data_IF_658865367181
#
_entry.id   IF_658865367181
#
_cell.length_a   1.000
_cell.length_b   1.000
_cell.length_c   1.000
_cell.angle_alpha   90.00
_cell.angle_beta   90.00
_cell.angle_gamma   90.00
#
_symmetry.space_group_name_H-M   'P 1'
#
loop_
_entity.id
_entity.type
_entity.pdbx_description
1 polymer ?
#
# COMPACT_ATOMS: atom_id res chain seq x y z
N UNK A 1 -21.03 26.97 -14.94
CA UNK A 1 -21.27 25.40 -15.72
C UNK A 1 -19.93 24.92 -15.57
N UNK A 2 -18.35 25.27 -15.01
CA UNK A 2 -17.63 24.23 -14.06
C UNK A 2 -17.89 23.28 -13.34
N UNK A 3 -19.13 23.52 -12.33
CA UNK A 3 -19.09 22.46 -11.68
C UNK A 3 -19.35 21.12 -12.30
N UNK A 4 -20.31 20.99 -13.21
CA UNK A 4 -20.57 19.55 -13.97
C UNK A 4 -19.54 18.60 -14.46
N UNK A 5 -17.71 19.25 -15.16
CA UNK A 5 -17.19 19.08 -15.26
C UNK A 5 -16.00 18.76 -14.32
N UNK A 6 -15.84 18.74 -13.52
CA UNK A 6 -14.92 18.68 -12.50
C UNK A 6 -15.67 17.04 -11.64
N UNK A 7 -17.19 17.25 -10.79
CA UNK A 7 -17.29 15.86 -10.93
C UNK A 7 -17.60 14.44 -11.75
N UNK A 8 -17.48 15.14 -13.33
CA UNK A 8 -17.35 14.29 -13.80
C UNK A 8 -16.10 13.50 -13.83
N UNK A 9 -14.61 14.14 -13.74
CA UNK A 9 -13.70 13.89 -13.54
C UNK A 9 -13.33 13.09 -11.94
N UNK A 10 -13.43 13.70 -11.21
CA UNK A 10 -13.25 12.88 -9.91
C UNK A 10 -14.04 12.12 -9.53
N UNK A 11 -15.51 11.80 -10.80
CA UNK A 11 -16.02 10.29 -10.62
C UNK A 11 -15.11 8.93 -11.51
N UNK A 12 -14.33 10.08 -12.63
CA UNK A 12 -13.42 8.74 -13.29
C UNK A 12 -12.23 9.03 -12.65
N UNK A 13 -11.77 9.21 -12.19
CA UNK A 13 -10.82 9.34 -10.89
C UNK A 13 -10.78 8.35 -9.66
N UNK A 14 -12.02 8.18 -9.24
CA UNK A 14 -12.38 7.42 -8.30
C UNK A 14 -12.77 5.79 -9.00
N UNK A 15 -13.21 5.54 -10.18
CA UNK A 15 -13.62 4.62 -11.02
C UNK A 15 -11.98 4.15 -11.41
N UNK A 16 -11.08 4.82 -12.10
CA UNK A 16 -9.36 4.55 -11.94
C UNK A 16 -9.17 4.15 -10.92
N UNK A 17 -8.71 4.46 -9.60
CA UNK A 17 -8.36 3.84 -8.50
C UNK A 17 -8.92 2.72 -8.05
N UNK A 18 -9.86 2.77 -8.35
CA UNK A 18 -10.88 1.73 -7.71
C UNK A 18 -10.24 0.36 -8.61
N UNK A 19 -10.18 0.44 -10.13
CA UNK A 19 -9.58 -0.17 -11.31
C UNK A 19 -8.59 -0.77 -10.79
N UNK A 20 -7.76 0.18 -10.52
CA UNK A 20 -6.58 0.16 -10.53
C UNK A 20 -5.79 -0.81 -8.76
N UNK A 21 -6.61 -0.47 -7.94
CA UNK A 21 -6.63 -1.38 -6.80
C UNK A 21 -7.39 -2.96 -7.24
N UNK A 22 -7.71 -2.65 -7.88
CA UNK A 22 -8.25 -4.70 -8.35
C UNK A 22 -6.98 -5.35 -8.71
N UNK A 23 -6.45 -4.25 -10.14
CA UNK A 23 -5.19 -4.79 -11.20
C UNK A 23 -4.19 -5.17 -9.98
N UNK A 24 -4.04 -4.53 -9.20
CA UNK A 24 -2.91 -4.43 -7.90
C UNK A 24 -3.12 -5.42 -7.09
N UNK A 25 -4.49 -5.75 -6.63
CA UNK A 25 -4.77 -7.25 -5.79
C UNK A 25 -4.24 -8.11 -6.28
N UNK A 26 -4.91 -8.57 -7.37
CA UNK A 26 -4.52 -9.79 -8.51
C UNK A 26 -2.82 -9.71 -9.21
N UNK A 27 -2.08 -8.00 -8.58
CA UNK A 27 -0.77 -8.34 -9.26
C UNK A 27 0.17 -9.46 -8.31
N UNK A 28 1.01 -10.06 -9.05
CA UNK A 28 1.92 -11.04 -8.39
C UNK A 28 3.09 -10.10 -8.37
N UNK A 29 3.42 -8.83 -8.48
CA UNK A 29 4.49 -7.90 -8.17
C UNK A 29 4.36 -7.16 -7.01
N UNK A 30 5.65 -6.27 -6.72
CA UNK A 30 5.95 -6.07 -5.19
C UNK A 30 5.73 -4.27 -5.65
N UNK A 31 4.84 -4.09 -5.95
CA UNK A 31 4.14 -2.68 -6.25
C UNK A 31 3.30 -2.45 -4.78
N UNK A 32 2.96 -3.50 -4.18
CA UNK A 32 1.97 -3.27 -2.69
C UNK A 32 2.78 -1.42 -1.74
N UNK A 33 4.06 -1.80 -1.51
CA UNK A 33 4.01 -0.17 -0.50
C UNK A 33 4.39 0.96 -1.10
N UNK A 34 4.58 0.87 -2.75
CA UNK A 34 4.31 2.50 -3.18
C UNK A 34 2.50 2.83 -3.52
N UNK A 35 1.48 1.73 -3.20
CA UNK A 35 0.59 1.66 -4.20
C UNK A 35 -0.44 1.49 -2.87
N UNK A 36 -0.18 1.07 -1.50
CA UNK A 36 -0.81 1.68 -0.13
C UNK A 36 -0.98 2.76 0.13
N UNK A 37 0.55 3.26 -0.33
CA UNK A 37 0.25 4.80 0.30
C UNK A 37 0.13 5.87 -0.24
N UNK A 38 -0.44 5.63 -2.00
CA UNK A 38 -0.72 6.70 -2.84
C UNK A 38 -2.48 6.39 -2.36
N UNK A 39 -3.07 5.10 -2.92
CA UNK A 39 -4.19 4.86 -2.35
C UNK A 39 -5.12 5.70 -0.43
N UNK A 40 -3.87 5.18 0.21
CA UNK A 40 -4.22 5.47 1.99
C UNK A 40 -4.30 7.26 1.95
N UNK A 41 -3.49 7.80 1.02
CA UNK A 41 -3.87 9.34 0.41
C UNK A 41 -4.63 9.85 0.16
N UNK A 42 -5.49 9.47 -1.23
CA UNK A 42 -6.20 10.18 -2.20
C UNK A 42 -8.02 9.54 -2.00
N UNK A 43 -7.91 8.26 -1.45
CA UNK A 43 -8.95 7.37 -1.98
C UNK A 43 -10.38 8.10 -0.19
N UNK A 44 -9.73 8.64 1.22
CA UNK A 44 -10.28 9.40 2.01
C UNK A 44 -10.92 10.23 1.74
N UNK A 45 -10.27 11.20 0.99
CA UNK A 45 -10.14 12.30 0.49
C UNK A 45 -11.51 12.54 -0.67
N UNK A 46 -11.60 11.57 -1.63
CA UNK A 46 -12.52 11.28 -2.37
C UNK A 46 -13.84 10.49 -1.89
N UNK A 47 -14.03 10.26 -0.74
CA UNK A 47 -14.92 9.39 0.14
C UNK A 47 -15.57 10.73 0.69
N UNK A 48 -14.61 11.48 1.83
CA UNK A 48 -16.00 12.47 1.88
C UNK A 48 -15.94 13.22 1.09
N UNK A 49 -15.42 13.67 -0.16
CA UNK A 49 -15.86 14.95 -1.16
C UNK A 49 -17.26 14.33 -1.40
N UNK A 50 -17.67 13.03 -1.75
CA UNK A 50 -18.74 12.72 -2.76
C UNK A 50 -19.69 12.65 -1.09
N UNK A 51 -19.79 12.00 -0.02
CA UNK A 51 -19.92 12.10 0.79
C UNK A 51 -20.59 13.38 1.62
N UNK A 52 -19.84 14.73 1.67
CA UNK A 52 -20.19 15.67 1.61
C UNK A 52 -20.96 16.36 0.78
N UNK A 53 -20.82 15.79 -1.06
CA UNK A 53 -21.72 16.64 -1.44
C UNK A 53 -23.18 15.55 -1.49
N UNK A 54 -23.02 14.58 -1.52
CA UNK A 54 -24.67 13.38 -1.38
C UNK A 54 -25.53 14.19 0.06
N UNK A 55 -24.55 14.50 1.08
CA UNK A 55 -25.65 14.80 2.23
C UNK A 55 -26.02 16.42 1.99
N UNK A 56 -25.19 17.22 1.42
CA UNK A 56 -25.68 18.66 1.37
C UNK A 56 -27.05 18.44 0.15
N UNK A 57 -27.01 17.27 -0.93
CA UNK A 57 -27.99 17.71 -1.52
C UNK A 57 -29.53 16.93 -1.18
N UNK A 58 -29.24 16.20 -0.05
CA UNK A 58 -30.28 15.39 0.66
C UNK A 58 -30.90 16.63 1.73
N UNK A 59 -29.64 17.48 2.45
CA UNK A 59 -30.03 18.80 3.15
C UNK A 59 -31.32 19.65 2.67
N UNK A 60 -30.76 20.19 1.32
CA UNK A 60 -31.23 21.04 0.20
C UNK A 60 -32.42 20.89 0.26
N UNK A 61 -32.99 19.54 -0.06
CA UNK A 61 -34.02 18.78 -0.27
C UNK A 61 -35.08 18.42 0.73
N UNK A 62 -34.71 17.98 2.11
CA UNK A 62 -35.35 17.51 2.97
C UNK A 62 -35.39 18.54 4.40
N UNK A 63 -34.36 19.41 4.67
CA UNK A 63 -34.13 20.65 5.57
C UNK A 63 -34.46 20.10 7.21
N UNK A 64 -34.12 18.66 6.89
CA UNK A 64 -33.69 18.13 8.30
C UNK A 64 -32.41 18.55 8.91
N UNK A 65 -33.00 18.94 10.41
CA UNK A 65 -31.70 19.65 11.46
C UNK A 65 -30.66 18.10 11.38
N UNK A 66 -31.43 16.82 11.81
CA UNK A 66 -29.95 15.83 11.74
C UNK A 66 -28.85 15.66 10.50
N UNK A 67 -29.59 15.58 9.45
CA UNK A 67 -28.80 15.90 7.61
C UNK A 67 -28.41 17.04 8.36
N UNK A 68 -28.32 18.19 8.80
CA UNK A 68 -27.22 19.62 8.76
C UNK A 68 -26.18 19.42 9.88
N UNK A 69 -26.27 18.69 10.70
CA UNK A 69 -25.36 18.12 11.86
C UNK A 69 -24.68 17.37 11.10
N UNK A 70 -25.19 16.34 10.24
CA UNK A 70 -24.52 15.20 9.71
C UNK A 70 -22.86 16.24 8.44
N UNK A 71 -23.37 17.11 7.98
CA UNK A 71 -22.96 17.71 7.01
C UNK A 71 -21.97 18.50 7.74
N UNK A 72 -22.30 19.15 8.56
CA UNK A 72 -21.04 19.93 9.96
C UNK A 72 -20.36 19.24 10.05
N UNK A 73 -20.55 17.89 10.68
CA UNK A 73 -19.69 17.15 11.13
C UNK A 73 -18.69 16.46 10.28
N UNK A 74 -19.20 16.01 8.92
CA UNK A 74 -18.10 16.37 8.05
C UNK A 74 -17.23 17.38 7.78
N UNK A 75 -17.34 18.02 7.68
CA UNK A 75 -16.86 19.46 7.80
C UNK A 75 -15.64 19.22 9.03
N UNK A 76 -15.77 18.83 9.96
CA UNK A 76 -15.48 18.68 11.08
C UNK A 76 -14.25 17.48 10.81
N UNK A 77 -14.66 16.57 10.28
CA UNK A 77 -13.61 15.57 9.39
C UNK A 77 -12.65 15.82 8.90
N UNK A 78 -12.88 17.02 8.29
CA UNK A 78 -11.77 17.45 7.36
C UNK A 78 -10.14 18.08 7.41
N UNK A 79 -9.91 18.41 8.68
CA UNK A 79 -8.65 18.59 9.49
C UNK A 79 -8.53 17.60 10.37
N UNK A 80 -9.05 16.51 10.72
CA UNK A 80 -8.81 15.32 11.49
C UNK A 80 -8.17 14.78 10.35
N UNK A 81 -8.50 14.30 8.85
CA UNK A 81 -7.99 13.77 8.22
C UNK A 81 -6.65 13.75 8.04
N UNK A 82 -6.65 15.45 7.52
CA UNK A 82 -5.30 15.89 7.63
C UNK A 82 -4.21 15.65 8.35
N UNK A 83 -4.77 15.72 10.08
CA UNK A 83 -4.12 15.44 11.12
C UNK A 83 -3.57 13.86 10.86
N UNK A 84 -4.48 12.88 10.83
CA UNK A 84 -3.92 11.44 10.54
C UNK A 84 -3.30 11.37 9.36
N UNK A 85 -3.56 12.26 8.22
CA UNK A 85 -2.21 11.79 7.18
C UNK A 85 -1.21 12.51 7.29
N UNK A 86 -1.20 13.60 8.06
CA UNK A 86 0.19 14.09 8.67
C UNK A 86 0.92 12.78 9.32
N UNK A 87 0.47 12.22 10.44
CA UNK A 87 0.80 11.35 11.43
C UNK A 87 1.50 9.98 10.48
N UNK A 88 0.40 9.37 9.63
CA UNK A 88 0.54 8.98 8.80
C UNK A 88 1.72 8.87 7.88
N UNK A 89 2.10 9.93 7.42
CA UNK A 89 3.21 10.19 6.49
C UNK A 89 4.47 10.71 7.39
N UNK A 90 4.31 11.02 8.41
CA UNK A 90 5.57 11.04 9.40
C UNK A 90 5.53 9.45 9.73
N UNK A 91 4.80 8.67 10.29
CA UNK A 91 4.71 7.20 10.44
C UNK A 91 5.67 6.23 9.24
N UNK A 92 5.08 6.44 8.14
CA UNK A 92 5.65 5.69 7.08
C UNK A 92 6.96 6.81 6.56
N UNK A 93 7.19 8.18 6.80
CA UNK A 93 8.93 8.27 6.86
C UNK A 93 9.63 7.56 7.25
N UNK A 94 9.18 7.37 9.59
CA UNK A 94 10.11 6.86 9.61
C UNK A 94 10.05 5.36 9.73
N UNK A 95 9.24 4.56 8.99
CA UNK A 95 9.26 3.59 7.98
C UNK A 95 10.28 3.20 7.03
N UNK A 96 11.27 4.61 6.52
CA UNK A 96 12.23 3.49 5.87
C UNK A 96 13.44 2.62 6.32
N UNK A 97 12.79 1.77 6.11
CA UNK A 97 12.84 0.18 6.19
C UNK A 97 14.34 0.29 5.69
N UNK A 98 15.45 -0.01 6.59
CA UNK A 98 16.95 0.04 6.61
C UNK A 98 17.28 -1.16 5.73
N UNK A 99 16.81 -1.15 4.43
CA UNK A 99 16.84 -1.97 3.07
C UNK A 99 18.42 -2.19 3.24
N UNK A 100 18.83 -3.43 3.73
CA UNK A 100 20.06 -3.67 3.34
C UNK A 100 20.12 -5.09 2.27
N UNK A 101 20.79 -4.48 1.02
CA UNK A 101 20.77 -5.60 0.30
C UNK A 101 22.20 -6.43 0.63
N UNK A 102 21.89 -7.53 1.27
CA UNK A 102 22.73 -8.94 1.57
C UNK A 102 23.44 -9.26 0.23
N UNK A 103 22.70 -9.02 -1.01
CA UNK A 103 23.22 -10.17 -2.13
C UNK A 103 22.68 -9.75 -3.32
N UNK A 104 22.94 -9.19 -4.28
CA UNK A 104 22.67 -9.22 -5.71
C UNK A 104 23.26 -9.95 -6.96
N UNK A 105 22.60 -10.62 -7.84
CA UNK A 105 23.01 -10.99 -9.25
C UNK A 105 22.43 -11.21 -10.06
N UNK A 106 22.71 -11.44 -11.48
CA UNK A 106 21.79 -10.94 -12.63
C UNK A 106 20.29 -11.69 -12.49
N UNK A 107 19.95 -12.97 -11.79
CA UNK A 107 18.99 -13.15 -12.08
C UNK A 107 17.93 -12.81 -9.92
N UNK A 108 18.48 -12.88 -8.93
CA UNK A 108 18.35 -12.78 -7.75
C UNK A 108 18.56 -11.48 -7.03
N UNK A 109 18.04 -11.05 -6.09
CA UNK A 109 18.14 -9.79 -5.39
C UNK A 109 17.47 -10.28 -3.37
N UNK A 110 17.97 -10.23 -2.98
CA UNK A 110 17.83 -10.80 -1.27
C UNK A 110 18.46 -9.58 -0.89
N UNK A 111 17.12 -9.07 -0.05
CA UNK A 111 16.81 -7.52 0.88
C UNK A 111 16.57 -8.20 2.38
N UNK A 112 17.37 -7.63 2.95
CA UNK A 112 16.67 -7.47 4.74
C UNK A 112 16.18 -6.45 4.67
N UNK A 113 15.26 -6.53 5.57
CA UNK A 113 14.16 -5.96 5.54
C UNK A 113 14.19 -5.99 7.30
N UNK A 114 14.58 -4.40 8.12
CA UNK A 114 14.87 -4.37 9.49
C UNK A 114 13.46 -3.54 9.78
N UNK A 115 12.82 -4.10 10.79
CA UNK A 115 11.40 -3.78 11.05
C UNK A 115 12.05 -2.39 12.20
N UNK A 116 11.27 -1.29 12.23
CA UNK A 116 11.55 0.09 12.68
C UNK A 116 10.42 -0.08 14.47
N UNK A 117 9.01 -1.16 14.32
CA UNK A 117 8.50 -0.84 15.22
C UNK A 117 8.15 -2.00 15.40
N UNK A 118 8.69 -3.46 15.38
CA UNK A 118 8.51 -4.60 15.98
C UNK A 118 10.01 -5.60 16.20
N UNK A 119 9.92 -5.48 17.81
CA UNK A 119 10.77 -6.07 18.00
C UNK A 119 11.28 -7.50 17.58
N UNK A 120 12.16 -7.49 16.93
CA UNK A 120 12.73 -8.98 16.24
C UNK A 120 11.97 -9.84 15.17
N UNK A 121 11.57 -9.14 14.12
CA UNK A 121 10.81 -9.41 12.92
C UNK A 121 11.70 -8.72 11.91
N UNK A 122 13.11 -9.17 12.30
CA UNK A 122 13.54 -8.80 10.96
C UNK A 122 13.03 -9.97 9.75
N UNK A 123 13.32 -9.09 8.33
CA UNK A 123 12.42 -10.49 7.38
C UNK A 123 13.13 -10.15 6.12
N UNK A 124 13.49 -11.27 5.70
CA UNK A 124 14.03 -11.07 4.42
C UNK A 124 13.11 -11.16 3.18
N UNK A 125 13.20 -10.44 1.66
CA UNK A 125 12.45 -10.74 0.69
C UNK A 125 13.60 -11.04 -0.34
N UNK A 126 12.49 -11.56 -1.01
CA UNK A 126 14.21 -12.61 -2.42
C UNK A 126 12.75 -12.26 -3.57
N UNK A 127 13.93 -11.16 -4.16
CA UNK A 127 13.16 -11.05 -5.42
C UNK A 127 14.32 -11.53 -6.99
N UNK A 128 13.06 -11.93 -8.27
CA UNK A 128 13.89 -12.18 -9.35
C UNK A 128 13.80 -11.34 -10.12
N UNK A 129 14.93 -10.93 -10.89
CA UNK A 129 14.78 -10.21 -12.09
C UNK A 129 14.20 -10.46 -13.49
N UNK A 130 13.27 -9.79 -13.41
CA UNK A 130 12.89 -9.51 -14.84
C UNK A 130 13.09 -8.27 -15.17
N UNK A 131 14.01 -8.07 -16.44
CA UNK A 131 14.74 -6.85 -16.75
C UNK A 131 14.74 -5.83 -15.67
N UNK A 132 14.29 -4.49 -16.24
CA UNK A 132 14.12 -3.44 -15.27
C UNK A 132 13.36 -3.68 -14.15
N UNK A 133 12.40 -4.46 -14.10
CA UNK A 133 11.19 -4.95 -12.81
C UNK A 133 12.17 -6.33 -11.88
N UNK A 134 11.50 -6.32 -10.49
CA UNK A 134 11.81 -7.34 -9.71
C UNK A 134 10.40 -7.79 -9.37
N UNK A 135 10.43 -9.36 -9.37
CA UNK A 135 9.03 -9.93 -9.16
C UNK A 135 9.42 -10.42 -7.77
N UNK A 136 9.02 -10.24 -6.46
CA UNK A 136 9.25 -11.23 -4.82
C UNK A 136 8.48 -12.33 -5.13
N UNK A 137 9.28 -13.49 -4.84
CA UNK A 137 9.50 -15.14 -4.93
C UNK A 137 9.39 -15.62 -3.87
N UNK A 138 9.52 -14.62 -2.59
CA UNK A 138 10.06 -15.38 -1.11
C UNK A 138 9.51 -14.32 -0.25
N UNK A 139 8.71 -13.85 0.55
CA UNK A 139 8.85 -12.83 2.08
C UNK A 139 8.41 -13.89 3.08
N UNK A 140 9.67 -13.75 4.29
CA UNK A 140 9.29 -14.42 5.32
C UNK A 140 10.40 -14.04 6.31
N UNK A 141 10.03 -14.80 7.62
CA UNK A 141 11.13 -14.46 8.98
C UNK A 141 13.12 -14.35 8.78
N UNK A 142 13.51 -13.71 8.50
CA UNK A 142 14.84 -14.13 8.57
C UNK A 142 15.66 -14.54 9.87
N UNK A 143 15.02 -15.19 10.53
CA UNK A 143 15.60 -16.60 11.23
C UNK A 143 15.20 -18.20 10.35
N UNK A 144 14.26 -17.79 9.95
CA UNK A 144 13.72 -18.98 8.87
C UNK A 144 14.78 -19.06 7.53
N UNK A 145 15.11 -18.02 7.13
CA UNK A 145 15.95 -17.56 6.03
C UNK A 145 17.62 -17.42 6.67
N UNK A 146 18.25 -18.94 6.74
CA UNK A 146 19.41 -18.60 7.08
C UNK A 146 20.48 -17.79 5.91
N UNK A 147 19.85 -16.18 6.38
CA UNK A 147 20.91 -15.61 5.36
C UNK A 147 22.36 -15.22 4.48
N UNK A 148 22.92 -15.75 6.22
CA UNK A 148 24.61 -16.06 6.21
C UNK A 148 24.71 -17.33 4.47
N UNK A 149 23.74 -17.87 4.34
CA UNK A 149 23.77 -18.96 3.35
C UNK A 149 23.02 -18.49 2.02
N UNK A 150 22.21 -17.76 1.98
CA UNK A 150 21.66 -16.98 0.91
C UNK A 150 22.67 -16.06 0.22
N UNK A 151 24.11 -16.56 -0.34
CA UNK A 151 24.77 -15.46 -0.99
C UNK A 151 25.33 -16.51 -2.56
N UNK A 152 24.52 -16.92 -3.17
CA UNK A 152 24.75 -17.34 -4.19
C UNK A 152 23.73 -17.84 -5.08
N UNK A 153 23.13 -17.90 -6.15
CA UNK A 153 22.44 -18.33 -6.95
C UNK A 153 21.67 -19.53 -6.82
N UNK A 154 22.73 -20.49 -6.69
CA UNK A 154 22.41 -21.97 -6.59
C UNK A 154 21.36 -22.33 -4.99
N UNK A 155 22.51 -21.60 -4.23
CA UNK A 155 22.08 -21.71 -2.77
C UNK A 155 20.18 -21.06 -2.49
N UNK A 156 20.28 -19.71 -3.07
CA UNK A 156 18.92 -19.71 -3.34
C UNK A 156 17.98 -20.35 -4.12
N UNK A 157 18.19 -21.00 -5.20
CA UNK A 157 17.33 -21.82 -5.77
C UNK A 157 16.84 -22.97 -5.12
N UNK A 158 17.82 -23.67 -4.27
CA UNK A 158 18.05 -24.78 -3.42
C UNK A 158 16.59 -24.25 -2.13
N UNK A 159 17.01 -23.13 -1.46
CA UNK A 159 16.23 -22.62 -0.28
C UNK A 159 14.56 -22.58 -0.79
N UNK A 160 14.38 -21.76 -2.15
CA UNK A 160 13.15 -21.47 -2.85
C UNK A 160 12.54 -22.99 -3.21
N UNK A 161 13.21 -24.07 -3.96
CA UNK A 161 12.60 -25.53 -4.12
C UNK A 161 12.50 -26.29 -2.40
N UNK A 162 13.00 -26.04 -1.48
CA UNK A 162 12.66 -26.45 -0.31
C UNK A 162 11.40 -25.34 0.67
N UNK A 163 11.51 -24.46 0.39
CA UNK A 163 9.91 -23.66 0.59
C UNK A 163 9.30 -24.33 -0.04
N UNK A 164 9.23 -24.44 -1.01
CA UNK A 164 8.04 -24.72 -2.02
C UNK A 164 7.19 -26.48 -1.63
N UNK A 165 8.74 -27.10 -1.23
CA UNK A 165 8.16 -28.32 -0.75
C UNK A 165 7.34 -28.33 0.61
N UNK A 166 7.78 -27.36 1.57
CA UNK A 166 7.26 -27.36 2.33
C UNK A 166 5.82 -26.80 3.37
N UNK A 167 5.37 -26.01 1.70
CA UNK A 167 3.97 -25.42 1.34
C UNK A 167 4.11 -24.14 1.92
N UNK A 168 5.55 -23.44 1.94
CA UNK A 168 5.21 -22.01 2.44
C UNK A 168 5.29 -20.83 1.43
N UNK A 169 6.15 -21.80 -0.12
CA UNK A 169 5.98 -20.49 -1.06
C UNK A 169 4.60 -20.50 -2.00
N UNK A 170 4.00 -19.75 -2.52
CA UNK A 170 3.27 -19.49 -3.75
C UNK A 170 3.37 -20.31 -4.74
#
# INVERSE_FOLDING_TARGET
>A
MYKKGLIKLLRYLLCIELLWLIVVWLSPWSFYPVITKFAQFTLPWLVLFFLIRFIRGRWEQNHEVLIGCLYSLLWVMVPVLFVIQIFYSWLLMSDSETTHVSYEDDKYRVTELYGFFTTNSDNVRIEEHWGPFYREVYYGDLYSAHTKTLKSKVAIQRFLEKQKKEGYAP
#
